data_IF_225707273739
#
_entry.id   IF_225707273739
#
_cell.length_a   1.000
_cell.length_b   1.000
_cell.length_c   1.000
_cell.angle_alpha   90.00
_cell.angle_beta   90.00
_cell.angle_gamma   90.00
#
_symmetry.space_group_name_H-M   'P 1'
#
loop_
_entity.id
_entity.type
_entity.pdbx_description
1 polymer ?
#
# COMPACT_ATOMS: atom_id res chain seq x y z
N UNK A 1 -10.69 -48.49 63.15
CA UNK A 1 -10.91 -48.05 61.75
C UNK A 1 -10.28 -45.95 61.41
N UNK A 2 -9.18 -45.85 61.17
CA UNK A 2 -8.74 -45.58 60.01
C UNK A 2 -9.05 -45.23 58.59
N UNK A 3 -8.90 -43.35 58.72
CA UNK A 3 -8.98 -43.26 56.94
C UNK A 3 -7.75 -42.03 56.82
N UNK A 4 -6.65 -41.95 56.41
CA UNK A 4 -5.65 -40.73 55.80
C UNK A 4 -6.95 -40.50 54.85
N UNK A 5 -6.81 -39.01 54.96
CA UNK A 5 -6.84 -38.29 53.94
C UNK A 5 -5.53 -37.20 53.17
N UNK A 6 -4.66 -37.74 52.06
CA UNK A 6 -4.04 -37.67 51.70
C UNK A 6 -4.34 -35.64 51.54
N UNK A 7 -2.89 -34.82 51.41
CA UNK A 7 -2.60 -33.65 51.02
C UNK A 7 -1.92 -33.67 49.06
N UNK A 8 -2.62 -33.59 48.05
CA UNK A 8 -2.32 -33.52 47.01
C UNK A 8 -2.50 -31.77 46.59
N UNK A 9 -1.57 -30.90 45.95
CA UNK A 9 -1.83 -30.10 45.46
C UNK A 9 -2.90 -29.23 44.62
N UNK A 10 -2.67 -28.45 45.11
CA UNK A 10 -3.89 -27.07 43.47
C UNK A 10 -2.90 -25.96 43.52
N UNK A 11 -1.60 -26.60 42.57
CA UNK A 11 -1.24 -25.16 42.14
C UNK A 11 -2.17 -24.10 41.38
N UNK A 12 -2.51 -23.03 41.43
CA UNK A 12 -2.54 -21.70 40.98
C UNK A 12 -2.13 -21.33 39.78
N UNK A 13 -2.84 -22.02 38.93
CA UNK A 13 -2.03 -21.65 37.49
C UNK A 13 -3.00 -20.51 37.47
N UNK A 14 -2.45 -19.59 37.93
CA UNK A 14 -2.87 -17.88 37.18
C UNK A 14 -2.98 -18.32 35.29
N UNK A 15 -4.52 -18.26 35.40
CA UNK A 15 -4.91 -18.19 33.73
C UNK A 15 -4.01 -16.83 33.05
N UNK A 16 -2.79 -16.88 32.83
CA UNK A 16 -2.40 -15.85 31.59
C UNK A 16 -3.60 -15.28 30.58
N UNK A 17 -4.11 -14.23 30.94
CA UNK A 17 -5.27 -13.88 30.21
C UNK A 17 -3.85 -12.96 28.74
N UNK A 18 -3.69 -14.13 27.75
CA UNK A 18 -3.38 -13.71 26.87
C UNK A 18 -4.33 -12.49 25.86
N UNK A 19 -3.90 -11.06 26.60
CA UNK A 19 -4.53 -10.53 25.53
C UNK A 19 -3.88 -10.33 24.31
N UNK A 20 -4.98 -11.07 23.47
CA UNK A 20 -5.11 -10.63 22.26
C UNK A 20 -5.02 -9.44 21.78
N UNK A 21 -3.60 -8.46 22.29
CA UNK A 21 -3.68 -7.25 21.55
C UNK A 21 -4.19 -7.50 20.44
N UNK A 22 -5.13 -6.47 19.76
CA UNK A 22 -5.87 -6.69 18.91
C UNK A 22 -5.10 -6.14 17.88
N UNK A 23 -4.61 -6.33 16.82
CA UNK A 23 -3.93 -6.43 16.15
C UNK A 23 -4.22 -4.93 15.02
N UNK A 24 -3.36 -4.16 15.99
CA UNK A 24 -3.83 -2.66 15.49
C UNK A 24 -4.15 -2.97 14.00
N UNK A 25 -5.79 -2.82 13.41
CA UNK A 25 -5.77 -2.52 11.84
C UNK A 25 -4.76 -1.66 11.30
N UNK A 26 -4.51 -2.62 10.43
CA UNK A 26 -2.61 -1.90 9.71
C UNK A 26 -2.91 -0.63 9.34
N UNK A 27 -1.91 -0.07 9.91
CA UNK A 27 -2.18 1.54 10.12
C UNK A 27 -1.42 1.46 8.39
N UNK A 28 -2.55 2.18 8.16
CA UNK A 28 -2.49 2.94 6.37
C UNK A 28 -1.22 3.30 6.38
N UNK A 29 -0.31 2.90 5.44
CA UNK A 29 1.31 3.14 5.15
C UNK A 29 1.30 3.75 3.90
N UNK A 30 1.08 5.41 4.38
CA UNK A 30 1.30 5.73 2.76
C UNK A 30 2.44 5.82 2.33
N UNK A 31 3.24 5.76 3.20
CA UNK A 31 5.53 5.58 2.89
C UNK A 31 5.08 4.13 2.19
N UNK A 32 5.05 2.87 2.37
CA UNK A 32 4.90 1.67 2.13
C UNK A 32 4.25 2.13 0.37
N UNK A 33 2.89 2.50 0.48
CA UNK A 33 2.24 2.69 -0.73
C UNK A 33 3.15 3.39 -1.81
N UNK A 34 3.86 4.53 -1.57
CA UNK A 34 4.79 5.45 -1.96
C UNK A 34 5.87 5.13 -2.39
N UNK A 35 6.56 4.31 -1.66
CA UNK A 35 7.97 3.34 -1.87
C UNK A 35 7.50 2.08 -2.50
N UNK A 36 6.67 1.34 -2.96
CA UNK A 36 6.01 0.74 -4.07
C UNK A 36 6.48 1.01 -4.90
N UNK A 37 6.82 1.87 -5.80
CA UNK A 37 7.25 2.49 -7.11
C UNK A 37 7.76 4.03 -7.27
N UNK A 38 8.62 4.04 -8.57
CA UNK A 38 9.05 4.94 -8.93
C UNK A 38 8.33 5.67 -10.22
N UNK A 39 8.42 6.90 -10.57
CA UNK A 39 8.16 7.56 -11.54
C UNK A 39 9.13 8.27 -12.01
N UNK A 40 9.47 8.88 -12.69
CA UNK A 40 10.26 9.96 -13.60
C UNK A 40 9.54 11.54 -13.50
N UNK A 41 9.97 11.99 -12.81
CA UNK A 41 9.40 13.78 -12.46
C UNK A 41 9.97 14.62 -13.18
N UNK A 42 9.36 14.77 -14.55
CA UNK A 42 9.89 16.26 -15.21
C UNK A 42 10.02 17.16 -14.87
N UNK A 43 10.89 18.35 -15.37
CA UNK A 43 11.12 19.10 -14.61
C UNK A 43 10.01 20.10 -14.27
N UNK A 44 9.35 20.52 -13.34
CA UNK A 44 8.23 21.50 -12.90
C UNK A 44 7.11 20.61 -12.27
N UNK A 45 7.34 18.94 -12.91
CA UNK A 45 6.31 18.89 -11.88
C UNK A 45 6.51 18.38 -10.68
N UNK A 46 5.74 17.76 -9.90
CA UNK A 46 5.41 16.89 -8.16
C UNK A 46 4.53 15.98 -8.11
N UNK A 47 4.89 15.21 -7.41
CA UNK A 47 3.73 14.52 -7.04
C UNK A 47 2.80 14.51 -6.02
N UNK A 48 1.74 14.63 -5.89
CA UNK A 48 1.22 14.89 -5.12
C UNK A 48 0.15 13.57 -4.64
N UNK A 49 -0.07 14.00 -3.48
CA UNK A 49 -0.89 12.91 -2.70
C UNK A 49 -2.65 12.98 -2.86
N UNK A 50 -2.85 12.01 -3.50
CA UNK A 50 -4.21 11.89 -3.72
C UNK A 50 -5.07 11.52 -2.60
N UNK A 51 -6.31 10.10 -3.26
CA UNK A 51 -7.26 9.85 -2.35
C UNK A 51 -6.81 8.58 -1.51
N UNK A 52 -6.62 8.86 -0.20
CA UNK A 52 -6.40 7.56 0.41
C UNK A 52 -7.42 7.11 1.24
N UNK A 53 -7.42 5.64 1.08
CA UNK A 53 -8.38 4.82 1.56
C UNK A 53 -7.48 3.36 2.21
N UNK A 54 -8.46 2.70 3.13
CA UNK A 54 -8.12 1.42 3.97
C UNK A 54 -7.63 0.52 3.08
N UNK A 55 -7.96 0.26 2.32
CA UNK A 55 -7.44 -0.25 0.97
C UNK A 55 -6.19 0.25 -0.02
N UNK A 56 -6.08 1.63 -0.20
CA UNK A 56 -5.28 2.04 -1.69
C UNK A 56 -5.11 3.46 -1.50
N UNK A 57 -3.73 4.00 -1.84
CA UNK A 57 -3.43 5.34 -2.45
C UNK A 57 -3.50 5.29 -3.59
N UNK A 58 -4.01 6.48 -3.94
CA UNK A 58 -3.71 7.30 -5.52
C UNK A 58 -2.67 8.74 -5.18
N UNK A 59 -2.52 8.78 -5.79
CA UNK A 59 -0.92 10.04 -6.40
C UNK A 59 -0.69 10.22 -7.70
N UNK A 60 -1.00 11.61 -7.58
CA UNK A 60 -1.55 12.28 -8.74
C UNK A 60 0.35 12.68 -8.88
N UNK A 61 0.81 13.60 -10.79
CA UNK A 61 1.85 13.93 -11.21
C UNK A 61 0.89 15.14 -11.75
N UNK A 62 1.24 16.15 -10.76
CA UNK A 62 0.85 17.47 -11.36
C UNK A 62 2.13 18.27 -12.05
N UNK A 63 1.74 18.80 -13.57
CA UNK A 63 3.23 19.67 -13.84
C UNK A 63 2.24 21.25 -14.19
N UNK A 64 2.87 22.12 -13.83
CA UNK A 64 1.94 23.44 -13.93
C UNK A 64 0.75 23.66 -13.39
N UNK A 65 0.27 23.03 -12.47
CA UNK A 65 -1.06 22.99 -12.05
C UNK A 65 -2.20 21.70 -12.86
N UNK A 66 -1.58 21.29 -13.67
CA UNK A 66 -2.55 20.50 -13.96
C UNK A 66 -1.90 19.03 -14.21
N UNK A 67 -3.52 18.33 -13.69
CA UNK A 67 -2.93 16.83 -13.32
C UNK A 67 -2.36 15.88 -14.46
N UNK A 68 -1.12 15.32 -15.16
CA UNK A 68 -1.20 14.86 -16.17
C UNK A 68 -1.25 13.34 -15.69
N UNK A 69 -0.99 12.69 -14.68
CA UNK A 69 -1.03 11.09 -14.58
C UNK A 69 -1.17 10.41 -13.09
N UNK A 70 -1.72 9.61 -13.09
CA UNK A 70 -2.50 9.03 -11.85
C UNK A 70 -1.84 7.76 -11.36
N UNK A 71 -1.35 7.34 -10.32
CA UNK A 71 -0.93 6.43 -9.65
C UNK A 71 -1.85 5.57 -8.79
N UNK A 72 -2.19 4.29 -9.16
CA UNK A 72 -2.90 4.00 -7.73
C UNK A 72 -1.66 2.45 -7.23
N UNK A 73 -1.78 2.72 -6.03
CA UNK A 73 -1.00 1.40 -5.14
C UNK A 73 -2.18 0.77 -4.07
N UNK A 74 -2.36 -0.45 -4.28
CA UNK A 74 -2.99 -0.82 -3.35
C UNK A 74 -3.29 -2.46 -3.74
N UNK A 75 -4.59 -3.04 -3.71
CA UNK A 75 -4.82 -4.82 -3.64
C UNK A 75 -5.99 -4.89 -5.13
N UNK A 76 -6.73 -4.01 -5.31
CA UNK A 76 -7.75 -3.60 -6.40
C UNK A 76 -7.61 -2.57 -7.54
N UNK A 77 -6.89 -2.38 -8.03
CA UNK A 77 -6.96 -1.51 -9.45
C UNK A 77 -7.61 -1.46 -10.42
N UNK A 78 -8.35 -0.54 -11.10
CA UNK A 78 -9.33 -0.32 -11.66
C UNK A 78 -8.79 -0.26 -13.33
N UNK A 79 -9.04 -1.80 -13.37
CA UNK A 79 -8.87 -2.03 -15.15
C UNK A 79 -9.30 -1.45 -15.96
N UNK A 80 -10.48 -0.64 -16.28
CA UNK A 80 -11.24 -0.31 -16.57
C UNK A 80 -11.05 1.23 -17.03
N UNK A 81 -9.87 1.51 -16.03
CA UNK A 81 -9.16 2.65 -16.61
C UNK A 81 -8.43 3.05 -17.72
N UNK A 82 -8.95 4.19 -18.82
CA UNK A 82 -8.18 4.27 -19.92
C UNK A 82 -6.51 4.89 -20.02
N UNK A 83 -5.99 4.10 -21.30
CA UNK A 83 -4.60 4.35 -21.06
C UNK A 83 -3.86 4.30 -19.38
N UNK A 84 -4.23 3.22 -19.38
CA UNK A 84 -3.32 2.83 -17.69
C UNK A 84 -3.12 1.42 -18.13
N UNK A 85 -2.14 1.22 -16.88
CA UNK A 85 -1.45 -0.06 -17.31
C UNK A 85 -1.30 -0.63 -15.58
N UNK A 86 -1.21 -1.85 -15.09
CA UNK A 86 -1.18 -2.37 -13.93
C UNK A 86 0.09 -3.72 -14.21
N UNK A 87 0.72 -3.04 -12.75
CA UNK A 87 2.23 -3.76 -12.54
C UNK A 87 1.83 -4.08 -11.56
N UNK A 88 1.60 -5.83 -11.18
CA UNK A 88 2.23 -6.87 -10.28
C UNK A 88 3.76 -6.24 -9.20
N UNK A 89 3.07 -6.54 -7.77
CA UNK A 89 4.58 -6.27 -7.10
C UNK A 89 4.65 -7.14 -6.49
N UNK A 90 5.98 -7.81 -6.10
CA UNK A 90 5.91 -9.16 -5.41
C UNK A 90 5.94 -8.71 -3.52
N UNK A 91 5.12 -7.55 -3.03
CA UNK A 91 4.77 -7.37 -1.88
C UNK A 91 3.55 -7.97 -1.58
N UNK A 92 2.70 -8.06 -0.39
CA UNK A 92 1.82 -8.80 0.33
C UNK A 92 1.04 -7.57 -0.06
N UNK A 93 1.50 -6.30 0.21
CA UNK A 93 0.44 -4.75 0.43
C UNK A 93 1.81 -3.77 0.05
N UNK A 94 1.21 -2.78 -1.07
CA UNK A 94 0.08 -2.53 -2.12
C UNK A 94 0.62 -4.17 -3.19
N UNK A 95 -0.02 -5.04 -3.45
CA UNK A 95 0.10 -5.60 -4.31
C UNK A 95 -0.01 -5.77 -5.83
N UNK A 96 -0.43 -4.58 -6.18
CA UNK A 96 -0.54 -4.30 -6.83
C UNK A 96 -0.60 -2.58 -7.56
N UNK A 97 0.32 -2.04 -8.49
CA UNK A 97 0.46 -0.68 -8.88
C UNK A 97 -0.47 -0.23 -10.40
N UNK A 98 -1.09 1.03 -10.65
CA UNK A 98 -1.69 1.13 -11.62
C UNK A 98 -1.10 2.68 -12.33
N UNK A 99 -0.74 2.77 -13.23
CA UNK A 99 -0.47 4.09 -13.42
C UNK A 99 -1.25 4.54 -14.96
N UNK A 100 -1.95 5.39 -14.81
CA UNK A 100 -2.80 5.91 -16.18
C UNK A 100 -2.06 7.57 -16.34
N UNK A 101 -2.39 7.61 -17.57
CA UNK A 101 -2.57 9.31 -18.34
C UNK A 101 -3.95 9.62 -18.29
N UNK A 102 -3.79 11.05 -17.32
CA UNK A 102 -4.79 12.02 -17.26
C UNK A 102 -5.40 12.52 -18.55
N UNK A 103 -6.33 13.01 -19.28
CA UNK A 103 -6.79 13.58 -20.62
C UNK A 103 -6.66 14.94 -20.01
N UNK A 104 -5.20 15.49 -20.81
CA UNK A 104 -4.63 16.66 -20.78
C UNK A 104 -4.70 17.57 -22.46
N UNK A 105 -5.71 17.26 -23.45
CA UNK A 105 -5.74 17.90 -24.80
C UNK A 105 -4.47 17.73 -25.36
N UNK A 106 -3.54 18.83 -25.80
CA UNK A 106 -2.76 19.46 -26.13
C UNK A 106 -1.36 18.41 -25.53
N UNK A 107 -1.06 18.18 -24.33
CA UNK A 107 0.11 17.88 -23.70
C UNK A 107 -0.28 16.70 -23.27
N UNK A 108 -1.28 15.44 -24.28
CA UNK A 108 -1.29 14.40 -23.90
C UNK A 108 0.09 13.43 -24.26
N UNK A 109 0.68 13.56 -24.85
CA UNK A 109 2.19 12.69 -25.26
C UNK A 109 2.63 13.35 -23.95
N UNK A 110 2.77 14.11 -23.26
CA UNK A 110 3.77 13.89 -21.92
C UNK A 110 3.01 13.51 -20.71
N UNK A 111 1.73 13.35 -20.96
CA UNK A 111 1.09 12.92 -19.61
C UNK A 111 1.29 11.14 -20.20
N UNK A 112 1.36 10.83 -21.06
CA UNK A 112 1.50 9.68 -21.61
C UNK A 112 3.11 8.76 -21.16
N UNK A 113 3.73 10.00 -21.69
CA UNK A 113 5.12 9.69 -21.34
C UNK A 113 5.23 9.85 -19.45
N UNK A 114 4.73 10.32 -18.73
CA UNK A 114 4.77 10.50 -17.57
C UNK A 114 4.31 9.51 -16.94
N UNK A 115 3.31 8.70 -17.28
CA UNK A 115 2.26 7.46 -17.10
C UNK A 115 3.49 6.05 -17.41
N UNK A 116 3.67 6.55 -18.53
CA UNK A 116 4.72 4.85 -19.30
C UNK A 116 5.77 5.08 -18.39
N UNK A 117 6.35 5.84 -17.33
CA UNK A 117 7.61 6.11 -16.93
C UNK A 117 7.48 5.46 -15.62
N UNK A 118 6.04 5.05 -15.24
CA UNK A 118 5.79 3.99 -13.71
C UNK A 118 6.80 3.05 -13.75
N UNK A 119 7.47 2.64 -12.65
CA UNK A 119 8.18 1.18 -12.23
C UNK A 119 7.35 0.86 -10.82
N UNK A 120 6.97 -0.32 -10.25
CA UNK A 120 7.14 -0.77 -9.35
C UNK A 120 8.81 -1.05 -8.90
N UNK A 121 9.04 -0.49 -7.69
CA UNK A 121 10.01 -0.97 -6.79
C UNK A 121 10.37 -2.29 -6.47
N UNK A 122 11.33 -3.47 -6.80
CA UNK A 122 11.67 -4.72 -6.38
C UNK A 122 11.81 -3.81 -4.81
N UNK A 123 10.85 -4.18 -4.12
CA UNK A 123 11.28 -3.88 -2.32
C UNK A 123 11.74 -5.52 -2.04
N UNK A 124 12.99 -5.93 -1.99
CA UNK A 124 13.06 -6.56 -0.99
C UNK A 124 13.09 -6.69 0.40
N UNK A 125 11.81 -6.82 1.00
CA UNK A 125 11.58 -6.75 2.54
C UNK A 125 12.33 -7.66 2.94
N UNK A 126 13.28 -6.85 3.22
CA UNK A 126 14.37 -6.84 4.14
C UNK A 126 13.57 -7.81 5.70
N UNK A 127 13.24 -8.84 6.23
CA UNK A 127 12.84 -9.23 7.05
C UNK A 127 13.92 -9.33 8.36
N UNK A 128 13.88 -8.61 8.93
CA UNK A 128 14.27 -8.66 10.75
C UNK A 128 13.66 -9.08 11.48
#
# INVERSE_FOLDING_TARGET
MAWKAKASGLALAIGAMASTAGAAPPVFDLGRARAAFTVDLPEGCKLEDGQVRASFAIFYVACDGKVMAGIYAGNAADRQMPRSRVMITETRWPSEVQAWAADVGEDQARADAIAASVRVRRVKIAWG
#
